data_IF_636231260599
#
_entry.id   IF_636231260599
#
_cell.length_a   1.000
_cell.length_b   1.000
_cell.length_c   1.000
_cell.angle_alpha   90.00
_cell.angle_beta   90.00
_cell.angle_gamma   90.00
#
_symmetry.space_group_name_H-M   'P 1'
#
loop_
_entity.id
_entity.type
_entity.pdbx_description
1 polymer ?
#
# COMPACT_ATOMS: atom_id res chain seq x y z
N UNK A 1 -15.75 3.06 -6.29
CA UNK A 1 -14.87 3.19 -7.91
C UNK A 1 -14.50 2.09 -7.68
N UNK A 2 -14.39 1.41 -8.92
CA UNK A 2 -13.91 -0.37 -9.30
C UNK A 2 -12.88 0.35 -10.31
N UNK A 3 -11.78 -0.20 -10.21
CA UNK A 3 -10.49 -0.47 -10.89
C UNK A 3 -10.74 -1.45 -11.91
N UNK A 4 -10.79 -1.04 -13.09
CA UNK A 4 -11.22 -2.47 -14.57
C UNK A 4 -9.85 -2.67 -15.03
N UNK A 5 -8.90 -1.63 -15.45
CA UNK A 5 -7.71 -1.96 -16.38
C UNK A 5 -6.50 -1.14 -15.83
N UNK A 6 -5.27 -1.33 -16.37
CA UNK A 6 -4.17 -1.10 -16.34
C UNK A 6 -4.04 0.40 -16.83
N UNK A 7 -4.64 1.02 -17.83
CA UNK A 7 -4.85 1.75 -18.25
C UNK A 7 -5.10 3.23 -17.05
N UNK A 8 -6.76 2.89 -17.04
CA UNK A 8 -7.33 3.76 -15.70
C UNK A 8 -6.37 3.76 -14.43
N UNK A 9 -5.78 2.31 -13.88
CA UNK A 9 -4.67 2.84 -12.85
C UNK A 9 -3.55 3.89 -12.64
N UNK A 10 -3.02 3.32 -13.95
CA UNK A 10 -1.86 4.49 -14.74
C UNK A 10 -2.65 5.55 -14.24
N UNK A 11 -3.46 5.96 -14.87
CA UNK A 11 -4.37 7.52 -14.66
C UNK A 11 -4.19 8.38 -13.35
N UNK A 12 -4.81 7.14 -11.98
CA UNK A 12 -5.11 7.20 -11.11
C UNK A 12 -3.63 7.26 -10.48
N UNK A 13 -2.86 6.68 -10.99
CA UNK A 13 -1.61 6.82 -10.27
C UNK A 13 -0.56 8.09 -10.78
N UNK A 14 -0.65 8.44 -11.93
CA UNK A 14 -0.43 9.85 -12.25
C UNK A 14 -1.47 10.93 -11.74
N UNK A 15 -2.35 10.85 -11.58
CA UNK A 15 -3.05 11.62 -10.50
C UNK A 15 -2.70 12.20 -9.15
N UNK A 16 -1.93 11.12 -8.56
CA UNK A 16 -1.42 11.26 -7.49
C UNK A 16 -0.04 12.00 -7.21
N UNK A 17 0.30 12.68 -8.38
CA UNK A 17 1.42 13.45 -8.27
C UNK A 17 1.32 14.94 -7.81
N UNK A 18 1.32 15.20 -6.69
CA UNK A 18 1.02 16.68 -6.27
C UNK A 18 -0.51 16.23 -5.33
N UNK A 19 -0.59 15.28 -4.81
CA UNK A 19 -1.70 15.10 -4.10
C UNK A 19 -0.48 14.53 -2.42
N UNK A 20 -1.09 14.76 -1.38
CA UNK A 20 -0.75 14.75 -0.60
C UNK A 20 -1.76 13.98 0.33
N UNK A 21 -1.34 12.91 1.46
CA UNK A 21 -1.69 12.42 2.79
C UNK A 21 -2.80 13.11 3.77
N UNK A 22 -2.10 14.72 3.35
CA UNK A 22 -2.67 16.14 3.99
C UNK A 22 -2.76 17.18 3.51
N UNK A 23 -4.29 17.76 3.28
CA UNK A 23 -4.71 18.82 2.41
C UNK A 23 -3.47 19.61 2.58
N UNK A 24 -2.81 20.14 3.67
CA UNK A 24 -1.91 21.45 4.38
C UNK A 24 -0.23 20.96 4.19
N UNK A 25 -0.54 19.66 3.31
CA UNK A 25 0.66 19.42 3.22
C UNK A 25 2.29 19.14 4.77
N UNK A 26 1.43 18.94 5.29
CA UNK A 26 1.92 19.05 6.92
C UNK A 26 2.67 17.50 7.43
N UNK A 27 2.15 17.00 6.72
CA UNK A 27 1.88 15.08 7.11
C UNK A 27 3.39 14.59 6.54
N UNK A 28 3.70 14.23 4.78
CA UNK A 28 4.72 12.97 4.85
C UNK A 28 5.09 14.17 3.94
N UNK A 29 6.71 14.22 4.01
CA UNK A 29 7.64 15.01 2.70
C UNK A 29 7.48 14.63 1.75
N UNK A 30 7.24 14.05 0.45
CA UNK A 30 6.60 13.57 -0.42
C UNK A 30 5.20 13.65 -0.79
N UNK A 31 4.72 13.10 -1.93
CA UNK A 31 3.26 13.53 -2.65
C UNK A 31 3.28 11.96 -2.57
N UNK A 32 1.82 11.61 -2.82
CA UNK A 32 1.49 10.32 -2.91
C UNK A 32 1.75 9.42 -4.30
N UNK A 33 2.31 10.05 -5.08
CA UNK A 33 2.97 9.68 -6.55
C UNK A 33 4.55 9.14 -5.78
N UNK A 34 5.44 10.50 -5.22
CA UNK A 34 7.00 9.56 -4.91
C UNK A 34 6.92 8.52 -4.37
N UNK A 35 6.31 8.67 -3.31
CA UNK A 35 5.91 7.94 -1.87
C UNK A 35 5.69 6.12 -2.30
N UNK A 36 4.33 6.50 -3.15
CA UNK A 36 4.22 4.83 -4.03
C UNK A 36 5.53 4.57 -5.05
N UNK A 37 6.05 5.35 -5.31
CA UNK A 37 7.39 4.93 -6.44
C UNK A 37 8.61 4.45 -5.54
N UNK A 38 8.89 5.21 -4.40
CA UNK A 38 9.85 4.72 -3.52
C UNK A 38 9.79 3.56 -2.66
N UNK A 39 8.68 3.49 -2.29
CA UNK A 39 8.27 2.47 -1.77
C UNK A 39 7.99 0.95 -2.27
N UNK A 40 7.53 0.79 -3.68
CA UNK A 40 7.46 0.12 -4.57
C UNK A 40 8.83 -0.27 -5.24
N UNK A 41 10.16 0.12 -5.10
CA UNK A 41 11.49 0.62 -5.47
C UNK A 41 11.81 -0.13 -4.07
N UNK A 42 11.89 0.19 -3.11
CA UNK A 42 12.71 -0.86 -2.31
C UNK A 42 11.97 -2.07 -1.93
N UNK A 43 10.89 -2.32 -2.60
CA UNK A 43 10.54 -3.63 -2.54
C UNK A 43 11.29 -4.27 -3.56
N UNK A 44 11.22 -3.66 -4.49
CA UNK A 44 11.63 -3.87 -5.97
C UNK A 44 13.44 -4.75 -5.41
N UNK A 45 14.10 -4.24 -4.31
CA UNK A 45 15.07 -4.36 -4.07
C UNK A 45 15.29 -5.32 -3.49
N UNK A 46 14.30 -5.86 -2.40
CA UNK A 46 14.61 -6.32 -1.20
C UNK A 46 14.04 -7.76 -1.81
N UNK A 47 13.03 -7.62 -2.55
CA UNK A 47 12.00 -8.82 -2.77
C UNK A 47 11.96 -8.78 -4.42
N UNK A 48 13.12 -8.98 -5.57
CA UNK A 48 12.64 -8.99 -6.81
C UNK A 48 12.03 -9.88 -7.49
N UNK A 49 11.36 -11.17 -6.78
CA UNK A 49 10.44 -11.72 -7.57
C UNK A 49 8.89 -11.65 -6.71
N UNK A 50 8.83 -11.21 -5.73
CA UNK A 50 7.21 -10.66 -5.47
C UNK A 50 7.00 -9.35 -6.17
N UNK A 51 6.23 -9.67 -7.34
CA UNK A 51 6.24 -8.91 -8.27
C UNK A 51 4.14 -8.44 -7.45
N UNK A 52 3.34 -9.15 -7.01
CA UNK A 52 2.70 -8.87 -6.17
C UNK A 52 2.74 -7.72 -4.83
N UNK A 53 3.76 -8.27 -4.09
CA UNK A 53 4.06 -7.74 -2.88
C UNK A 53 4.73 -6.08 -3.25
N UNK A 54 5.07 -6.40 -4.71
CA UNK A 54 5.84 -4.73 -4.81
C UNK A 54 4.94 -3.71 -5.57
N UNK A 55 3.88 -4.24 -6.44
CA UNK A 55 2.60 -3.67 -6.74
C UNK A 55 1.74 -3.27 -5.68
N UNK A 56 1.63 -4.22 -4.61
CA UNK A 56 0.84 -3.67 -2.94
C UNK A 56 1.54 -2.40 -2.47
N UNK A 57 2.89 -2.21 -2.54
CA UNK A 57 4.23 -1.03 -2.38
C UNK A 57 3.54 0.33 -3.06
N UNK A 58 2.89 -0.12 -4.81
CA UNK A 58 3.02 0.93 -5.21
C UNK A 58 2.06 1.87 -4.89
N UNK A 59 0.67 1.09 -5.32
CA UNK A 59 -0.37 1.57 -5.05
C UNK A 59 -1.13 1.68 -3.26
N UNK A 60 -0.59 1.33 -2.36
CA UNK A 60 -1.48 0.54 -1.19
C UNK A 60 -2.08 2.57 -0.39
N UNK A 61 -1.70 3.55 -1.09
CA UNK A 61 -1.93 4.37 -0.16
C UNK A 61 -2.78 5.26 -1.03
N UNK A 62 -3.53 4.61 -2.43
CA UNK A 62 -4.29 4.95 -3.53
C UNK A 62 -5.58 5.62 -2.99
N UNK A 63 -6.13 4.70 -1.77
CA UNK A 63 -7.37 5.39 -1.14
C UNK A 63 -7.27 7.00 -0.46
N UNK A 64 -6.30 7.35 -0.48
CA UNK A 64 -5.79 8.85 0.21
C UNK A 64 -6.60 9.61 -1.40
N UNK A 65 -6.12 9.29 -2.72
CA UNK A 65 -6.87 9.87 -3.67
C UNK A 65 -8.15 9.64 -3.98
N UNK A 66 -8.52 8.29 -3.79
CA UNK A 66 -10.03 7.97 -3.98
C UNK A 66 -11.17 8.42 -2.86
N UNK A 67 -10.78 8.65 -1.56
CA UNK A 67 -11.53 9.22 -0.47
C UNK A 67 -11.04 10.02 0.92
N UNK A 68 -10.96 11.56 -0.52
CA UNK A 68 -9.60 12.50 0.56
C UNK A 68 -10.73 12.66 2.00
N UNK A 69 -9.37 12.74 3.05
CA UNK A 69 -10.13 12.90 4.21
C UNK A 69 -10.42 11.50 5.07
N UNK A 70 -10.49 10.54 4.46
CA UNK A 70 -10.37 9.21 4.98
C UNK A 70 -9.72 8.53 5.43
N UNK A 71 -8.51 8.95 6.53
CA UNK A 71 -7.19 8.71 6.57
C UNK A 71 -7.79 6.89 7.29
N UNK A 72 -8.62 6.12 7.98
CA UNK A 72 -8.96 5.51 9.00
C UNK A 72 -9.32 4.58 7.97
N UNK A 73 -10.43 4.40 6.60
CA UNK A 73 -10.66 3.68 5.78
C UNK A 73 -9.78 3.20 4.29
N UNK A 74 -8.68 4.43 4.31
CA UNK A 74 -8.00 4.67 3.31
C UNK A 74 -7.68 3.38 2.50
N UNK A 75 -7.11 2.22 3.22
CA UNK A 75 -6.25 1.09 3.00
C UNK A 75 -7.56 -0.20 2.32
N UNK A 76 -8.45 0.18 2.84
CA UNK A 76 -10.07 -0.66 2.81
C UNK A 76 -10.53 -0.17 1.13
N UNK A 77 -10.61 1.21 1.43
CA UNK A 77 -10.98 1.89 -0.24
C UNK A 77 -10.25 1.71 -1.31
N UNK A 78 -8.41 1.61 -1.10
CA UNK A 78 -7.65 1.19 -2.06
C UNK A 78 -7.81 -0.40 -2.13
N UNK A 79 -8.10 -1.18 -1.70
CA UNK A 79 -7.80 -2.69 -1.70
C UNK A 79 -9.12 -3.41 -2.56
N UNK A 80 -10.52 -2.38 -1.99
CA UNK A 80 -11.89 -2.74 -2.53
C UNK A 80 -11.93 -2.36 -4.00
N UNK A 81 -11.36 -0.90 -4.42
CA UNK A 81 -11.05 -0.77 -5.90
C UNK A 81 -10.24 -1.13 -6.82
N UNK A 82 -9.46 -1.84 -6.24
CA UNK A 82 -7.74 -2.56 -6.99
C UNK A 82 -8.08 -4.00 -6.80
N UNK A 83 -8.82 -5.08 -6.17
CA UNK A 83 -8.71 -6.67 -5.91
C UNK A 83 -9.79 -6.42 -7.93
N UNK A 84 -10.55 -6.24 -8.41
CA UNK A 84 -10.96 -6.70 -9.40
C UNK A 84 -10.08 -6.89 -10.38
N UNK A 85 -8.89 -5.93 -10.31
CA UNK A 85 -7.78 -5.80 -11.59
C UNK A 85 -6.67 -6.49 -10.86
N UNK A 86 -6.32 -6.56 -9.76
CA UNK A 86 -5.17 -6.93 -9.32
C UNK A 86 -4.52 -8.38 -8.16
N UNK A 87 -6.36 -8.64 -8.19
CA UNK A 87 -6.84 -10.11 -7.58
C UNK A 87 -6.35 -9.92 -6.27
N UNK A 88 -6.35 -11.43 -5.64
CA UNK A 88 -6.94 -11.32 -3.78
C UNK A 88 -5.91 -10.63 -2.96
N UNK A 89 -4.54 -10.74 -3.37
CA UNK A 89 -2.97 -11.10 -2.93
C UNK A 89 -3.24 -9.89 -2.66
N UNK A 90 -2.41 -8.99 -3.72
CA UNK A 90 -2.74 -7.36 -4.03
C UNK A 90 -3.21 -6.82 -2.79
N UNK A 91 -4.67 -6.71 -3.18
CA UNK A 91 -5.51 -6.29 -2.07
C UNK A 91 -5.62 -6.98 -0.46
N UNK A 92 -5.34 -7.79 -0.35
CA UNK A 92 -5.30 -8.27 0.75
C UNK A 92 -3.87 -7.42 1.57
N UNK A 93 -2.69 -7.13 0.88
CA UNK A 93 -1.35 -6.65 1.40
C UNK A 93 -1.32 -4.77 1.60
N UNK A 94 -2.39 -4.61 0.54
CA UNK A 94 -2.38 -3.37 0.47
C UNK A 94 -3.90 -3.05 1.99
N UNK A 95 -5.04 -4.03 2.25
CA UNK A 95 -5.44 -4.09 3.32
C UNK A 95 -4.52 -3.85 5.16
N UNK A 96 -4.04 -5.19 4.89
CA UNK A 96 -2.72 -5.27 5.77
C UNK A 96 -2.09 -4.33 6.11
N UNK A 97 -1.93 -3.13 5.40
CA UNK A 97 -0.53 -2.43 5.46
C UNK A 97 -0.68 -1.24 7.12
N UNK A 98 -1.99 -1.16 7.21
CA UNK A 98 -2.46 -0.59 8.23
C UNK A 98 -2.41 -1.27 9.77
N UNK A 99 -2.89 -2.66 9.30
CA UNK A 99 -2.72 -3.37 10.99
C UNK A 99 -1.39 -4.18 10.80
N UNK A 100 -0.49 -4.08 9.76
CA UNK A 100 1.02 -4.34 10.50
C UNK A 100 1.86 -2.96 10.51
N UNK A 101 1.21 -1.69 10.87
CA UNK A 101 1.43 -0.31 11.38
C UNK A 101 1.17 -0.43 13.06
N UNK A 102 0.38 -1.03 12.98
CA UNK A 102 -0.93 -1.35 14.53
C UNK A 102 -0.01 -2.26 15.33
N UNK A 103 1.14 -3.38 14.29
CA UNK A 103 1.60 -4.32 15.22
C UNK A 103 3.06 -4.50 15.16
N UNK A 104 3.44 -3.08 14.29
CA UNK A 104 5.13 -2.84 14.69
C UNK A 104 5.06 -2.19 15.67
N UNK A 105 4.32 -0.86 15.69
CA UNK A 105 3.70 -0.46 17.07
C UNK A 105 3.87 -0.47 18.27
N UNK A 106 3.26 -2.04 18.51
CA UNK A 106 3.01 -2.63 19.63
C UNK A 106 4.76 -3.90 20.00
N UNK A 107 5.04 -4.06 18.95
CA UNK A 107 6.52 -5.42 19.09
C UNK A 107 7.45 -4.32 19.16
N UNK A 108 7.87 -3.31 18.53
CA UNK A 108 8.90 -2.26 18.51
C UNK A 108 8.52 -0.82 19.29
N UNK A 109 8.39 -0.90 20.23
CA UNK A 109 7.43 0.58 20.84
C UNK A 109 8.61 1.87 20.16
N UNK A 110 10.44 1.33 20.67
CA UNK A 110 11.28 2.40 19.93
C UNK A 110 11.76 2.72 18.87
N UNK A 111 10.29 1.96 18.00
CA UNK A 111 10.37 2.53 16.25
C UNK A 111 9.95 3.98 16.19
N UNK A 112 10.78 4.74 15.47
CA UNK A 112 10.31 5.82 15.12
C UNK A 112 9.31 5.80 13.76
N UNK A 113 8.18 6.26 14.51
CA UNK A 113 7.02 7.14 13.51
C UNK A 113 6.83 8.50 12.89
N UNK A 114 6.74 8.53 11.46
CA UNK A 114 6.93 9.83 11.17
C UNK A 114 5.95 10.57 11.93
N UNK A 115 5.82 12.17 11.97
CA UNK A 115 4.38 12.32 12.94
C UNK A 115 2.84 12.36 12.40
N UNK A 116 2.80 12.06 11.39
CA UNK A 116 2.00 11.58 10.67
C UNK A 116 1.10 9.99 10.72
N UNK A 117 2.45 9.42 10.77
CA UNK A 117 2.05 7.96 10.78
C UNK A 117 1.61 7.48 12.67
N UNK A 118 2.19 8.55 13.56
CA UNK A 118 1.64 8.48 14.26
C UNK A 118 0.44 9.10 15.23
N UNK A 119 -0.04 10.17 13.92
CA UNK A 119 -1.24 10.81 14.04
C UNK A 119 -2.39 10.17 13.86
N UNK A 120 -1.71 9.25 12.63
CA UNK A 120 -2.88 8.75 11.88
C UNK A 120 -3.19 6.70 12.88
N UNK A 121 -2.00 6.52 13.23
CA UNK A 121 -2.08 5.58 14.20
C UNK A 121 -3.27 5.26 15.07
N UNK A 122 -3.81 6.89 15.74
CA UNK A 122 -4.64 6.87 16.64
C UNK A 122 -5.59 6.30 16.39
N UNK A 123 -5.95 7.48 14.67
CA UNK A 123 -7.53 7.13 14.45
C UNK A 123 -7.58 5.48 13.60
N UNK A 124 -6.63 5.06 13.20
CA UNK A 124 -6.51 3.65 12.95
C UNK A 124 -6.98 2.48 14.15
N UNK A 125 -7.07 2.82 15.02
CA UNK A 125 -7.34 1.92 16.31
C UNK A 125 -6.27 1.89 17.22
N UNK A 126 -4.88 2.35 17.08
CA UNK A 126 -4.31 2.87 17.58
C UNK A 126 -2.91 1.34 17.84
N UNK A 127 -1.92 1.24 18.77
CA UNK A 127 -1.47 -0.32 19.13
C UNK A 127 -2.40 -1.16 19.56
N UNK A 128 -1.73 -2.11 18.86
CA UNK A 128 -2.11 -3.61 18.88
C UNK A 128 -1.92 -4.06 20.45
N UNK A 129 -3.38 -5.04 20.85
CA UNK A 129 -3.41 -5.44 22.18
C UNK A 129 -2.34 -6.66 21.71
N UNK A 130 -2.42 -7.33 23.31
CA UNK A 130 -1.73 -8.85 23.36
C UNK A 130 -2.20 -9.86 22.31
N UNK A 131 -3.61 -9.78 22.50
CA UNK A 131 -4.76 -10.85 21.65
C UNK A 131 -4.71 -10.52 19.96
N UNK A 132 -4.62 -9.50 19.65
CA UNK A 132 -4.16 -8.90 17.95
C UNK A 132 -3.48 -8.99 17.82
N UNK A 133 -1.95 -8.87 18.18
CA UNK A 133 -0.29 -9.09 18.18
C UNK A 133 -0.71 -10.85 17.62
N UNK A 134 -1.05 -11.61 18.82
CA UNK A 134 -0.66 -13.29 18.33
C UNK A 134 -2.22 -13.06 17.15
N UNK A 135 -2.85 -12.56 16.87
CA UNK A 135 -3.92 -12.92 15.72
C UNK A 135 -3.19 -12.73 14.40
N UNK A 136 -3.08 -11.28 14.43
CA UNK A 136 -2.30 -10.75 13.58
C UNK A 136 -0.71 -11.68 12.94
N UNK A 137 0.00 -12.06 14.08
CA UNK A 137 1.35 -12.96 14.01
C UNK A 137 1.07 -14.36 13.10
N UNK A 138 0.02 -14.50 13.26
CA UNK A 138 -0.81 -16.27 13.18
C UNK A 138 -1.42 -16.22 11.36
N UNK A 139 -1.21 -14.97 10.86
CA UNK A 139 -1.87 -14.51 9.48
C UNK A 139 -0.82 -14.86 8.80
N UNK A 140 -1.09 -15.75 7.57
CA UNK A 140 -0.17 -15.93 6.54
C UNK A 140 0.52 -15.05 5.66
N UNK A 141 0.20 -13.46 5.66
CA UNK A 141 0.31 -12.90 4.83
C UNK A 141 1.17 -11.81 5.84
N UNK A 142 0.93 -12.29 7.13
CA UNK A 142 1.70 -11.29 8.14
C UNK A 142 3.19 -10.67 7.95
N UNK A 143 3.98 -11.53 7.33
CA UNK A 143 5.68 -11.32 7.33
C UNK A 143 5.04 -10.17 6.01
N UNK A 144 4.77 -10.68 4.73
CA UNK A 144 4.69 -9.84 3.48
C UNK A 144 3.92 -8.19 4.11
N UNK A 145 2.93 -8.43 5.23
CA UNK A 145 2.53 -6.77 5.11
C UNK A 145 3.43 -6.22 6.03
N UNK A 146 4.22 -6.75 6.79
CA UNK A 146 5.39 -5.99 7.76
C UNK A 146 6.59 -5.75 6.87
N UNK A 147 7.15 -6.23 6.00
CA UNK A 147 7.42 -5.74 5.06
C UNK A 147 7.59 -5.14 3.73
N UNK A 148 5.57 -5.10 3.37
CA UNK A 148 5.13 -3.44 3.22
C UNK A 148 5.48 -1.96 3.99
N UNK A 149 4.63 -2.75 4.81
CA UNK A 149 5.25 -1.22 6.06
C UNK A 149 6.50 -1.09 6.44
N UNK A 150 7.76 -1.50 6.21
CA UNK A 150 8.64 -1.49 6.61
C UNK A 150 9.11 -0.42 5.17
N UNK A 151 9.05 -0.94 4.29
CA UNK A 151 8.97 0.02 2.96
C UNK A 151 8.80 0.81 2.62
N UNK A 152 7.18 1.71 2.69
CA UNK A 152 6.05 2.37 3.33
C UNK A 152 6.96 3.50 4.46
N UNK A 153 7.65 2.86 5.85
CA UNK A 153 8.08 3.78 5.94
C UNK A 153 9.31 4.81 5.80
N UNK A 154 9.90 4.00 5.12
CA UNK A 154 11.46 4.26 4.68
C UNK A 154 11.18 4.42 2.93
N UNK A 155 10.15 4.70 2.76
CA UNK A 155 9.37 5.46 1.50
C UNK A 155 9.13 6.74 1.27
N UNK A 156 9.61 7.67 2.21
CA UNK A 156 9.64 9.53 2.14
C UNK A 156 10.90 10.22 2.31
N UNK A 157 11.60 9.84 1.52
CA UNK A 157 12.78 10.54 1.27
C UNK A 157 12.65 11.86 0.02
N UNK A 158 12.60 12.87 0.21
CA UNK A 158 12.13 14.39 -0.90
C UNK A 158 13.57 14.10 -1.79
N UNK A 159 12.74 13.96 -3.01
CA UNK A 159 13.82 14.29 -4.57
C UNK A 159 14.36 13.00 -4.55
N UNK A 160 14.37 11.93 -4.15
CA UNK A 160 14.60 10.39 -3.74
C UNK A 160 14.58 10.14 -5.27
N UNK A 161 14.93 9.62 -6.57
CA UNK A 161 14.91 9.43 -7.87
C UNK A 161 14.89 8.22 -7.71
N UNK A 162 13.34 7.58 -7.83
CA UNK A 162 12.93 5.69 -7.80
C UNK A 162 12.33 5.79 -8.93
N UNK A 163 12.60 6.03 -9.81
CA UNK A 163 12.73 5.85 -11.60
C UNK A 163 10.78 6.70 -11.72
N UNK A 164 9.88 6.16 -12.74
CA UNK A 164 9.02 6.52 -13.34
C UNK A 164 8.03 5.50 -12.97
N UNK A 165 6.71 6.20 -13.09
CA UNK A 165 5.43 5.03 -13.12
C UNK A 165 5.34 4.11 -14.43
N UNK A 166 5.61 4.63 -15.57
CA UNK A 166 5.74 4.19 -16.84
C UNK A 166 6.57 2.84 -17.06
N UNK A 167 7.70 2.44 -15.27
CA UNK A 167 8.99 1.39 -15.45
C UNK A 167 7.93 0.75 -14.68
N UNK A 168 6.53 0.86 -13.81
CA UNK A 168 5.74 -0.24 -13.25
C UNK A 168 4.81 -0.78 -14.25
N UNK A 169 4.84 -0.15 -15.47
CA UNK A 169 3.66 -0.67 -16.42
C UNK A 169 3.19 -2.11 -16.58
N UNK A 170 4.60 -2.52 -17.31
CA UNK A 170 5.09 -4.17 -17.20
C UNK A 170 4.81 -4.67 -16.38
N UNK A 171 4.74 -4.71 -15.16
CA UNK A 171 4.47 -5.81 -13.93
C UNK A 171 3.01 -5.21 -13.97
N UNK A 172 2.65 -3.84 -13.55
CA UNK A 172 0.83 -3.97 -13.70
C UNK A 172 0.57 -4.92 -14.36
N UNK A 173 0.64 -4.92 -15.75
CA UNK A 173 0.23 -6.17 -16.79
C UNK A 173 0.40 -7.50 -16.47
N UNK A 174 1.72 -7.91 -16.07
CA UNK A 174 1.98 -9.02 -15.17
C UNK A 174 1.39 -9.63 -14.55
N UNK A 175 0.78 -8.72 -12.95
CA UNK A 175 -0.01 -8.92 -12.07
C UNK A 175 -1.26 -9.17 -12.50
N UNK A 176 -1.72 -7.99 -13.37
CA UNK A 176 -3.47 -8.01 -13.82
C UNK A 176 -3.76 -9.53 -14.46
N UNK A 177 -2.86 -9.49 -15.55
CA UNK A 177 -2.80 -11.06 -16.02
C UNK A 177 -2.54 -12.36 -15.26
N UNK A 178 -1.68 -12.52 -13.94
CA UNK A 178 -2.24 -13.19 -13.22
C UNK A 178 -3.55 -13.24 -12.39
N UNK A 179 -3.83 -12.21 -11.57
CA UNK A 179 -5.02 -12.32 -11.22
C UNK A 179 -6.37 -12.38 -12.15
N UNK A 180 -6.00 -12.68 -13.41
CA UNK A 180 -7.48 -12.84 -14.21
C UNK A 180 -7.54 -14.17 -14.24
N UNK A 181 -6.43 -14.67 -14.87
CA UNK A 181 -5.88 -16.17 -14.98
C UNK A 181 -6.39 -17.22 -13.84
N UNK A 182 -6.10 -16.54 -12.41
CA UNK A 182 -6.80 -17.41 -11.24
C UNK A 182 -8.09 -16.79 -10.78
N UNK A 183 -8.91 -16.27 -11.63
CA UNK A 183 -10.80 -15.79 -11.50
C UNK A 183 -11.28 -17.42 -11.88
N UNK A 184 -12.25 -18.02 -10.54
CA UNK A 184 -12.59 -19.60 -10.85
C UNK A 184 -13.87 -18.92 -12.10
N UNK A 185 -13.69 -19.58 -13.21
CA UNK A 185 -14.55 -20.24 -14.69
C UNK A 185 -15.69 -20.20 -13.79
N UNK A 186 -16.68 -19.50 -13.65
CA UNK A 186 -18.44 -19.62 -13.55
C UNK A 186 -18.28 -20.73 -14.81
N UNK A 187 -18.44 -21.88 -14.54
CA UNK A 187 -19.29 -22.79 -15.22
C UNK A 187 -20.71 -22.95 -15.22
N UNK A 188 -21.28 -21.75 -16.26
CA UNK A 188 -22.72 -21.90 -16.22
C UNK A 188 -23.60 -23.37 -17.18
#
# INVERSE_FOLDING_TARGET
MVVSCVDELMELLLACRGAWDTPDRSGDPVDLHDHGLQTAALLRRSHPYDKELQIAGLVHDLGHLLRPGDDAGHADHAAAALRPLLGRRVARLVRLHVPAKRYLAAVEPERALSPQSALTLRAQGGVMDPAEVRAFAADPDAGAAVTLRQADDAGKVPGLDAGSMEDWRPVLDLVAAGAYASRPVLRT
#
